data_IF_826268897187
#
_entry.id   IF_826268897187
#
_cell.length_a   1.000
_cell.length_b   1.000
_cell.length_c   1.000
_cell.angle_alpha   90.00
_cell.angle_beta   90.00
_cell.angle_gamma   90.00
#
_symmetry.space_group_name_H-M   'P 1'
#
loop_
_entity.id
_entity.type
_entity.pdbx_description
1 polymer ?
#
# COMPACT_ATOMS: atom_id res chain seq x y z
N UNK A 1 -23.45 -0.52 0.53
CA UNK A 1 -25.13 -1.01 0.02
C UNK A 1 -24.68 -2.09 -1.16
N UNK A 2 -23.93 -1.64 -2.13
CA UNK A 2 -23.85 -2.82 -3.35
C UNK A 2 -23.31 -3.98 -3.29
N UNK A 3 -22.17 -3.66 -2.08
CA UNK A 3 -21.24 -5.13 -1.38
C UNK A 3 -22.05 -5.63 -0.85
N UNK A 4 -22.64 -5.28 0.04
CA UNK A 4 -23.27 -6.21 1.27
C UNK A 4 -24.91 -6.81 0.60
N UNK A 5 -25.86 -5.51 -0.93
CA UNK A 5 -26.67 -6.52 -1.91
C UNK A 5 -26.19 -8.13 -1.83
N UNK A 6 -25.46 -7.82 -2.62
CA UNK A 6 -24.58 -8.99 -3.52
C UNK A 6 -24.66 -9.97 -2.32
N UNK A 7 -23.98 -9.77 -0.95
CA UNK A 7 -23.78 -10.58 -0.48
C UNK A 7 -25.12 -11.38 0.61
N UNK A 8 -25.95 -10.74 0.86
CA UNK A 8 -27.77 -10.85 1.02
C UNK A 8 -28.32 -11.83 0.01
N UNK A 9 -28.05 -11.54 -1.09
CA UNK A 9 -28.54 -12.04 -2.67
C UNK A 9 -28.09 -13.66 -2.56
N UNK A 10 -26.29 -13.65 -2.01
CA UNK A 10 -25.45 -14.70 -2.39
C UNK A 10 -24.63 -14.82 -1.48
N UNK A 11 -25.08 -15.34 -0.23
CA UNK A 11 -24.03 -15.50 0.72
C UNK A 11 -22.67 -16.22 0.29
N UNK A 12 -22.33 -16.85 -0.49
CA UNK A 12 -21.38 -17.84 -1.02
C UNK A 12 -20.10 -16.68 -1.63
N UNK A 13 -20.60 -15.72 -2.07
CA UNK A 13 -20.27 -14.56 -3.02
C UNK A 13 -18.96 -14.00 -1.68
N UNK A 14 -19.12 -14.56 -0.11
CA UNK A 14 -18.54 -13.73 0.76
C UNK A 14 -16.64 -14.47 0.38
N UNK A 15 -17.03 -15.72 -0.28
CA UNK A 15 -15.60 -16.40 -0.64
C UNK A 15 -14.81 -15.82 -1.84
N UNK A 16 -15.33 -15.17 -2.65
CA UNK A 16 -14.82 -14.64 -4.01
C UNK A 16 -13.70 -13.64 -3.31
N UNK A 17 -12.73 -14.23 -4.07
CA UNK A 17 -11.28 -13.00 -3.79
C UNK A 17 -11.46 -11.73 -3.20
N UNK A 18 -11.93 -10.75 -4.86
CA UNK A 18 -12.40 -9.92 -5.08
C UNK A 18 -12.91 -9.35 -4.38
N UNK A 19 -13.84 -9.67 -3.91
CA UNK A 19 -15.44 -9.24 -2.81
C UNK A 19 -14.69 -9.47 -1.87
N UNK A 20 -13.47 -10.00 -1.16
CA UNK A 20 -12.90 -10.33 -0.43
C UNK A 20 -12.30 -9.22 -0.04
N UNK A 21 -11.31 -9.09 -1.31
CA UNK A 21 -10.52 -7.91 -1.28
C UNK A 21 -10.72 -6.60 -0.83
N UNK A 22 -11.81 -6.30 -2.09
CA UNK A 22 -12.95 -4.71 -1.75
C UNK A 22 -13.20 -4.44 -0.30
N UNK A 23 -13.83 -5.99 0.49
CA UNK A 23 -13.93 -5.35 1.77
C UNK A 23 -13.49 -5.37 3.09
N UNK A 24 -12.06 -5.49 2.05
CA UNK A 24 -10.97 -5.57 3.03
C UNK A 24 -10.23 -4.16 3.15
N UNK A 25 -10.32 -3.47 1.65
CA UNK A 25 -10.19 -1.77 1.61
C UNK A 25 -10.50 -0.89 2.10
N UNK A 26 -12.31 -1.32 2.43
CA UNK A 26 -12.76 -0.79 3.04
C UNK A 26 -13.08 -0.39 4.17
N UNK A 27 -12.79 -1.62 4.74
CA UNK A 27 -12.49 -1.62 6.42
C UNK A 27 -11.31 -1.01 6.64
N UNK A 28 -10.47 -1.00 6.12
CA UNK A 28 -8.98 -0.70 6.31
C UNK A 28 -9.23 0.87 6.38
N UNK A 29 -9.89 1.25 5.32
CA UNK A 29 -10.06 2.75 5.21
C UNK A 29 -11.48 3.31 6.07
N UNK A 30 -12.08 2.51 6.67
CA UNK A 30 -13.02 3.10 7.59
C UNK A 30 -12.36 2.62 8.97
N UNK A 31 -10.73 2.47 9.15
CA UNK A 31 -10.04 2.09 10.33
C UNK A 31 -10.71 1.06 11.04
N UNK A 32 -11.59 0.47 10.29
CA UNK A 32 -12.40 -1.04 11.42
C UNK A 32 -11.26 -1.82 11.37
N UNK A 33 -10.22 -2.13 12.05
CA UNK A 33 -9.08 -3.33 12.29
C UNK A 33 -9.42 -4.34 12.86
N UNK A 34 -10.47 -4.70 13.61
CA UNK A 34 -10.71 -6.15 13.61
C UNK A 34 -11.75 -6.46 12.34
N UNK A 35 -12.59 -5.77 11.27
CA UNK A 35 -13.10 -6.37 10.36
C UNK A 35 -12.05 -6.81 9.15
N UNK A 36 -11.23 -5.47 8.68
CA UNK A 36 -9.70 -5.54 8.57
C UNK A 36 -8.86 -6.67 9.07
N UNK A 37 -8.57 -7.19 10.42
CA UNK A 37 -7.90 -7.92 10.88
C UNK A 37 -8.30 -9.80 10.23
N UNK A 38 -9.84 -9.83 10.00
CA UNK A 38 -10.42 -11.03 9.56
C UNK A 38 -10.09 -10.95 8.79
N UNK A 39 -10.75 -10.04 8.09
CA UNK A 39 -10.52 -9.82 5.91
C UNK A 39 -9.34 -10.20 5.65
N UNK A 40 -8.22 -9.51 6.18
CA UNK A 40 -6.77 -10.02 5.79
C UNK A 40 -6.49 -11.66 6.08
N UNK A 41 -6.89 -12.14 6.59
CA UNK A 41 -6.47 -13.71 6.85
C UNK A 41 -7.29 -14.39 5.60
N UNK A 42 -8.57 -14.06 5.24
CA UNK A 42 -8.76 -14.02 4.10
C UNK A 42 -8.42 -14.07 2.84
N UNK A 43 -7.64 -12.89 2.85
CA UNK A 43 -6.72 -12.68 1.38
C UNK A 43 -5.94 -13.59 0.61
N UNK A 44 -6.01 -13.68 -0.80
CA UNK A 44 -4.96 -14.59 -1.24
C UNK A 44 -3.45 -14.48 -0.63
N UNK A 45 -2.81 -15.32 -0.88
CA UNK A 45 -1.24 -15.27 -0.71
C UNK A 45 -0.46 -14.43 -1.79
N UNK A 46 -0.82 -14.56 -2.36
CA UNK A 46 -0.19 -13.75 -3.96
C UNK A 46 -1.59 -13.25 -5.11
N UNK A 47 -0.87 -12.59 -5.98
CA UNK A 47 -1.63 -12.36 -7.22
C UNK A 47 -2.84 -12.06 -6.78
N UNK A 48 -3.27 -11.06 -5.86
CA UNK A 48 -4.77 -10.03 -5.97
C UNK A 48 -4.67 -9.71 -7.54
N UNK A 49 -6.78 -9.75 -8.12
CA UNK A 49 -6.58 -8.79 -8.80
C UNK A 49 -6.51 -7.56 -8.67
N UNK A 50 -6.39 -6.62 -7.83
CA UNK A 50 -6.55 -5.66 -7.14
C UNK A 50 -4.92 -5.24 -7.11
N UNK A 51 -4.26 -4.70 -7.71
CA UNK A 51 -2.94 -4.19 -8.07
C UNK A 51 -2.54 -3.55 -6.57
N UNK A 52 -3.80 -2.45 -5.81
CA UNK A 52 -3.31 -2.23 -4.25
C UNK A 52 -2.88 -3.21 -3.19
N UNK A 53 -3.93 -4.52 -3.25
CA UNK A 53 -3.46 -5.64 -2.10
C UNK A 53 -2.54 -7.01 -3.19
N UNK A 54 -1.84 -6.64 -4.12
CA UNK A 54 -0.61 -7.24 -4.53
C UNK A 54 0.54 -7.49 -3.49
N UNK A 55 0.90 -7.40 -2.68
CA UNK A 55 1.39 -7.53 -1.51
C UNK A 55 0.63 -8.82 -0.52
N UNK A 56 0.13 -9.17 -1.19
CA UNK A 56 -0.16 -10.45 -0.61
C UNK A 56 -0.88 -10.82 1.15
N UNK A 57 -1.73 -11.98 1.70
CA UNK A 57 -2.09 -12.19 2.72
C UNK A 57 -0.94 -11.18 3.88
N UNK A 58 -0.07 -11.76 4.14
CA UNK A 58 0.82 -11.70 5.10
C UNK A 58 1.42 -10.40 5.55
N UNK A 59 1.53 -9.74 4.18
CA UNK A 59 1.88 -8.43 4.32
C UNK A 59 0.54 -7.88 5.13
N UNK A 60 -0.54 -7.77 4.61
CA UNK A 60 -1.82 -7.07 5.10
C UNK A 60 -2.05 -7.34 6.47
N UNK A 61 -1.82 -8.63 6.61
CA UNK A 61 -2.16 -9.18 8.02
C UNK A 61 -0.89 -8.43 9.16
N UNK A 62 0.53 -7.74 8.25
CA UNK A 62 1.28 -7.28 8.94
C UNK A 62 1.09 -5.94 9.82
N UNK A 63 0.59 -5.27 8.01
CA UNK A 63 0.27 -4.00 8.57
C UNK A 63 -0.93 -3.89 9.57
N UNK A 64 -2.43 -4.56 9.54
CA UNK A 64 -3.18 -4.24 10.10
C UNK A 64 -3.17 -4.54 11.86
N UNK A 65 -2.33 -5.51 12.11
CA UNK A 65 -1.41 -5.74 13.08
C UNK A 65 -0.64 -4.38 13.98
N UNK A 66 0.56 -3.68 12.90
CA UNK A 66 0.91 -2.72 13.43
C UNK A 66 0.29 -1.50 13.55
N UNK A 67 -0.79 -1.12 12.73
CA UNK A 67 -1.79 -0.34 13.22
C UNK A 67 -3.07 -0.11 14.29
N UNK A 68 -2.91 -1.64 14.83
CA UNK A 68 -3.30 -2.06 16.07
C UNK A 68 -2.52 -2.11 17.21
N UNK A 69 -1.37 -1.04 16.79
CA UNK A 69 -0.26 -1.51 17.92
C UNK A 69 0.20 -3.02 18.29
N UNK A 70 -0.49 -4.24 17.39
CA UNK A 70 0.48 -5.03 17.72
C UNK A 70 2.03 -5.37 17.19
N UNK A 71 2.71 -4.73 18.23
CA UNK A 71 4.08 -5.16 17.30
C UNK A 71 4.80 -6.38 16.80
N UNK A 72 3.92 -7.44 17.50
CA UNK A 72 5.11 -8.88 18.02
C UNK A 72 3.97 -9.17 16.53
N UNK A 73 2.63 -9.55 16.49
CA UNK A 73 1.95 -9.79 15.24
C UNK A 73 2.47 -9.34 13.81
N UNK A 74 2.50 -7.86 14.27
CA UNK A 74 2.72 -7.54 13.00
C UNK A 74 4.27 -7.66 12.36
N UNK A 75 5.20 -8.06 13.53
CA UNK A 75 6.79 -8.45 12.82
C UNK A 75 6.52 -10.11 12.45
N UNK A 76 6.00 -10.88 12.79
CA UNK A 76 5.92 -12.21 12.54
C UNK A 76 5.10 -12.41 11.31
N UNK A 77 4.14 -11.62 10.87
CA UNK A 77 3.89 -12.09 9.58
C UNK A 77 4.36 -10.81 8.58
N UNK A 78 4.80 -10.02 8.87
CA UNK A 78 6.01 -9.24 7.98
C UNK A 78 7.18 -9.82 7.57
N UNK A 79 7.68 -10.93 8.38
CA UNK A 79 8.67 -11.59 8.51
C UNK A 79 8.15 -12.77 7.67
N UNK A 80 6.77 -13.22 7.35
CA UNK A 80 6.82 -14.14 6.79
C UNK A 80 6.39 -13.99 5.40
N UNK A 81 5.70 -12.70 5.15
CA UNK A 81 5.78 -12.11 3.79
C UNK A 81 6.94 -11.92 3.19
N UNK A 82 8.37 -11.20 3.85
CA UNK A 82 9.71 -11.54 3.54
C UNK A 82 9.91 -11.97 2.77
N UNK A 83 10.70 -13.64 3.93
CA UNK A 83 10.50 -14.87 3.68
C UNK A 83 9.90 -15.25 2.03
N UNK A 84 8.72 -14.92 1.72
CA UNK A 84 8.03 -15.76 0.55
C UNK A 84 8.34 -14.96 -0.44
N UNK A 85 9.02 -13.41 -0.31
CA UNK A 85 9.49 -12.63 -1.55
C UNK A 85 11.07 -12.72 -1.68
N UNK A 86 12.02 -13.21 -0.78
CA UNK A 86 12.93 -13.52 -0.93
C UNK A 86 13.12 -15.04 -1.76
N UNK A 87 12.17 -15.92 -1.73
CA UNK A 87 12.02 -17.39 -2.65
C UNK A 87 11.99 -16.53 -4.27
N UNK A 88 11.29 -15.22 -4.37
CA UNK A 88 11.25 -15.22 -5.71
C UNK A 88 11.97 -14.38 -6.17
N UNK A 89 13.16 -14.18 -6.04
CA UNK A 89 14.45 -13.83 -6.58
C UNK A 89 15.36 -14.02 -7.38
N UNK A 90 14.72 -14.84 -8.28
CA UNK A 90 14.91 -15.42 -9.34
C UNK A 90 14.72 -14.29 -10.64
N UNK A 91 14.34 -13.25 -10.50
CA UNK A 91 14.09 -11.86 -11.02
C UNK A 91 14.41 -10.40 -10.27
N UNK A 92 15.73 -10.58 -9.58
CA UNK A 92 15.70 -8.65 -9.14
C UNK A 92 15.61 -8.09 -9.75
N UNK A 93 15.26 -8.15 -11.00
CA UNK A 93 15.09 -7.00 -11.85
C UNK A 93 13.25 -6.55 -12.02
N UNK A 94 12.67 -7.04 -10.99
CA UNK A 94 11.70 -6.54 -10.92
C UNK A 94 11.08 -5.51 -9.88
N UNK A 95 10.93 -4.22 -10.32
CA UNK A 95 10.15 -3.34 -9.56
C UNK A 95 9.74 -2.93 -8.59
N UNK A 96 8.77 -3.92 -8.97
CA UNK A 96 7.45 -4.06 -7.48
C UNK A 96 8.09 -5.27 -6.25
N UNK A 97 8.64 -6.45 -6.81
CA UNK A 97 9.91 -6.60 -5.79
C UNK A 97 10.72 -6.07 -4.89
N UNK A 98 11.25 -5.25 -5.32
CA UNK A 98 12.26 -3.89 -4.84
C UNK A 98 11.18 -2.79 -4.08
N UNK A 99 9.83 -2.53 -4.56
CA UNK A 99 8.88 -1.94 -3.88
C UNK A 99 8.29 -2.94 -2.62
N UNK A 100 7.90 -3.91 -2.60
CA UNK A 100 7.87 -5.16 -1.53
C UNK A 100 8.17 -5.09 -0.80
N UNK A 101 9.95 -5.34 -0.68
CA UNK A 101 10.42 -5.67 0.22
C UNK A 101 10.99 -4.28 0.96
N UNK A 102 11.10 -3.09 0.28
CA UNK A 102 11.11 -1.90 0.62
C UNK A 102 10.34 -1.90 2.12
N UNK A 103 8.87 -1.72 1.59
CA UNK A 103 7.85 -1.41 1.86
C UNK A 103 7.64 -1.92 3.45
N UNK A 104 7.79 -3.69 3.20
CA UNK A 104 8.44 -4.49 4.38
C UNK A 104 9.52 -3.95 5.53
N UNK A 105 10.62 -3.79 4.77
CA UNK A 105 11.29 -3.47 5.40
C UNK A 105 11.19 -2.05 6.50
N UNK A 106 10.65 -1.15 5.67
CA UNK A 106 10.36 0.28 6.13
C UNK A 106 9.27 -0.19 7.77
N UNK A 107 8.27 -0.56 7.25
CA UNK A 107 7.46 -1.24 8.88
C UNK A 107 8.48 -1.43 9.49
N UNK A 108 8.81 -2.60 9.28
CA UNK A 108 10.27 -3.34 10.47
C UNK A 108 10.57 -2.73 10.90
N UNK A 109 11.12 -1.55 10.74
CA UNK A 109 11.96 -0.50 11.21
C UNK A 109 13.41 -0.59 10.57
N UNK A 110 13.86 -1.30 9.73
CA UNK A 110 15.28 -1.16 8.92
C UNK A 110 14.90 -0.58 8.04
N UNK A 111 15.58 1.03 8.45
CA UNK A 111 15.42 2.22 7.38
C UNK A 111 16.36 2.28 6.21
N UNK A 112 17.87 1.46 6.37
CA UNK A 112 18.73 1.67 5.21
C UNK A 112 18.72 0.75 4.47
N UNK A 113 17.84 -0.52 4.40
CA UNK A 113 18.08 -1.41 3.56
C UNK A 113 16.45 -1.28 3.10
N UNK A 114 15.31 -0.59 3.49
CA UNK A 114 13.96 -0.14 2.80
C UNK A 114 14.39 0.94 1.99
N UNK A 115 15.34 1.98 2.15
CA UNK A 115 15.43 2.82 1.36
C UNK A 115 16.74 2.53 0.49
N UNK A 116 17.19 1.74 0.42
CA UNK A 116 18.17 1.28 -0.48
C UNK A 116 17.36 0.44 -1.34
N UNK A 117 16.23 -0.42 -0.94
CA UNK A 117 15.38 -1.21 -1.99
C UNK A 117 14.46 -0.44 -2.87
N UNK A 118 13.79 1.46 -2.27
CA UNK A 118 13.55 2.33 -2.98
C UNK A 118 13.89 2.79 -4.00
N UNK A 119 15.89 3.23 -3.75
CA UNK A 119 16.40 3.77 -4.21
C UNK A 119 16.24 2.63 -6.20
N UNK A 120 16.96 1.51 -5.58
CA UNK A 120 17.13 0.96 -6.56
C UNK A 120 15.69 0.61 -7.54
N UNK A 121 14.54 0.39 -7.35
CA UNK A 121 13.64 0.68 -7.71
C UNK A 121 13.25 1.89 -8.90
N UNK A 122 13.63 2.96 -8.33
CA UNK A 122 13.79 4.39 -9.01
C UNK A 122 14.89 4.16 -9.79
N UNK A 123 15.87 3.47 -10.12
CA UNK A 123 17.69 3.14 -11.00
C UNK A 123 16.97 2.57 -11.77
N UNK A 124 15.85 1.82 -11.68
CA UNK A 124 15.41 0.82 -12.77
C UNK A 124 14.51 1.14 -13.87
N UNK A 125 13.56 1.91 -13.47
CA UNK A 125 12.08 2.66 -14.14
C UNK A 125 12.78 3.57 -15.87
N UNK A 126 13.86 3.75 -16.08
CA UNK A 126 14.14 3.54 -17.02
C UNK A 126 13.96 2.60 -18.50
N UNK A 127 14.64 1.72 -17.86
CA UNK A 127 14.44 0.04 -18.40
C UNK A 127 13.09 -0.08 -18.55
N UNK A 128 11.97 -0.04 -17.59
CA UNK A 128 10.81 -0.41 -18.21
C UNK A 128 9.95 0.36 -19.09
N UNK A 129 10.30 1.92 -18.86
CA UNK A 129 9.51 2.79 -20.14
C UNK A 129 8.08 2.28 -20.01
N UNK A 130 7.62 2.65 -18.66
CA UNK A 130 5.92 2.33 -18.90
C UNK A 130 5.62 3.84 -17.51
N UNK A 131 5.40 5.06 -18.29
CA UNK A 131 4.69 6.07 -17.18
C UNK A 131 3.59 5.49 -16.37
N UNK A 132 2.51 4.59 -16.45
CA UNK A 132 1.94 4.19 -15.26
C UNK A 132 2.72 3.19 -14.46
N UNK A 133 3.85 2.65 -14.65
CA UNK A 133 4.74 2.10 -13.42
C UNK A 133 5.73 2.59 -13.27
N UNK A 134 5.85 3.76 -13.61
CA UNK A 134 7.01 5.04 -13.01
C UNK A 134 5.70 5.24 -11.84
N UNK A 135 4.61 5.81 -12.15
CA UNK A 135 3.85 6.43 -11.05
C UNK A 135 3.42 5.81 -9.51
N UNK A 136 3.26 4.01 -9.94
CA UNK A 136 3.46 3.26 -9.19
C UNK A 136 4.21 2.66 -8.21
N UNK A 137 5.46 2.86 -8.88
CA UNK A 137 6.82 2.87 -8.38
C UNK A 137 7.21 3.70 -7.20
N UNK A 138 7.80 5.49 -7.48
CA UNK A 138 7.65 6.31 -7.28
C UNK A 138 6.62 6.74 -6.33
N UNK A 139 5.18 6.63 -6.13
CA UNK A 139 4.37 6.48 -5.21
C UNK A 139 4.50 4.85 -3.85
N UNK A 140 5.04 4.18 -4.23
CA UNK A 140 5.44 3.23 -3.17
C UNK A 140 7.18 3.41 -2.66
N UNK A 141 7.87 4.36 -3.30
CA UNK A 141 8.94 5.15 -2.60
C UNK A 141 8.57 5.64 -1.64
N UNK A 142 7.83 6.80 -2.07
CA UNK A 142 7.14 7.92 -0.95
C UNK A 142 6.62 7.01 0.25
N UNK A 143 5.94 6.27 0.09
CA UNK A 143 5.41 4.93 1.35
C UNK A 143 6.18 4.74 2.07
N UNK A 144 7.40 4.11 1.25
CA UNK A 144 8.60 3.56 1.94
C UNK A 144 9.50 4.42 2.88
N UNK A 145 9.87 5.95 1.72
CA UNK A 145 10.57 6.77 2.68
C UNK A 145 9.85 7.35 4.37
N UNK A 146 8.10 7.34 4.02
CA UNK A 146 7.43 7.56 4.68
C UNK A 146 7.17 6.64 6.30
N UNK A 147 7.61 5.59 6.54
CA UNK A 147 7.26 4.46 7.12
C UNK A 147 8.80 4.42 7.51
N UNK A 148 9.80 4.95 6.86
CA UNK A 148 11.45 4.55 7.54
C UNK A 148 11.46 5.96 8.47
N UNK A 149 10.70 6.24 7.96
CA UNK A 149 10.81 7.90 9.42
C UNK A 149 11.58 9.05 8.44
N UNK A 150 11.83 9.02 7.24
CA UNK A 150 11.91 9.78 6.06
C UNK A 150 11.23 10.73 5.67
N UNK A 151 10.47 11.53 6.35
CA UNK A 151 9.74 12.65 6.13
C UNK A 151 9.59 13.31 5.35
N UNK A 152 10.27 14.34 4.95
CA UNK A 152 11.00 15.44 4.01
C UNK A 152 11.04 14.39 2.72
N UNK A 153 12.17 13.63 2.26
CA UNK A 153 12.13 12.95 1.41
C UNK A 153 10.71 12.39 0.72
N UNK A 154 10.38 11.86 1.45
CA UNK A 154 8.44 11.15 1.13
C UNK A 154 7.97 12.45 0.84
N UNK A 155 7.71 13.50 1.31
CA UNK A 155 7.19 14.70 0.91
C UNK A 155 6.97 15.24 -0.26
N UNK A 156 8.75 15.04 -0.69
CA UNK A 156 9.85 15.24 -1.70
C UNK A 156 8.92 14.36 -2.83
N UNK A 157 9.18 13.21 -2.64
CA UNK A 157 8.90 11.96 -3.42
C UNK A 157 6.86 12.32 -4.09
N UNK A 158 6.12 12.74 -2.97
CA UNK A 158 5.02 12.50 -3.32
C UNK A 158 4.31 13.92 -3.57
N UNK A 159 5.02 14.96 -3.54
CA UNK A 159 4.86 16.12 -4.17
C UNK A 159 4.97 16.40 -6.04
N UNK A 160 5.87 14.94 -6.37
CA UNK A 160 6.18 14.88 -7.69
C UNK A 160 4.70 13.74 -8.32
N UNK A 161 5.22 12.70 -7.45
CA UNK A 161 4.30 11.49 -7.80
C UNK A 161 2.61 11.78 -8.17
N UNK A 162 2.32 12.78 -7.01
CA UNK A 162 0.93 13.15 -7.13
C UNK A 162 0.33 13.69 -8.48
N UNK A 163 1.24 14.50 -9.43
CA UNK A 163 0.82 14.97 -10.82
C UNK A 163 1.14 14.13 -11.60
N UNK A 164 0.97 12.57 -11.53
CA UNK A 164 1.38 12.05 -12.84
C UNK A 164 0.57 10.78 -13.05
N UNK A 165 0.43 10.14 -14.03
CA UNK A 165 -0.12 9.24 -13.78
C UNK A 165 0.26 7.68 -13.32
N UNK A 166 -0.71 7.34 -12.39
CA UNK A 166 -0.21 6.01 -11.63
C UNK A 166 0.18 6.44 -10.01
N UNK A 167 -0.17 7.96 -9.93
CA UNK A 167 0.25 8.29 -8.42
C UNK A 167 -1.29 8.63 -7.59
N UNK A 168 -0.82 8.68 -6.85
CA UNK A 168 -2.46 8.43 -5.46
C UNK A 168 -3.54 8.93 -5.64
N UNK A 169 -4.36 8.70 -5.84
CA UNK A 169 -6.32 9.61 -5.64
C UNK A 169 -5.95 10.46 -4.96
N UNK A 170 -6.88 10.79 -4.79
CA UNK A 170 -8.03 12.07 -3.45
C UNK A 170 -8.27 11.25 -2.64
N UNK A 171 -8.81 9.86 -2.83
CA UNK A 171 -9.16 9.17 -1.84
C UNK A 171 -8.35 8.51 -1.57
N UNK A 172 -7.29 7.99 -1.95
CA UNK A 172 -6.23 6.98 -1.45
C UNK A 172 -5.82 7.90 -0.17
N UNK A 173 -5.15 9.36 -0.68
CA UNK A 173 -4.69 10.05 0.38
C UNK A 173 -5.28 10.23 1.43
N UNK A 174 -6.34 10.77 1.69
CA UNK A 174 -7.42 10.95 2.75
C UNK A 174 -7.88 9.82 3.05
N UNK A 175 -7.74 8.37 3.14
CA UNK A 175 -8.56 7.49 3.43
C UNK A 175 -7.49 6.33 3.62
N UNK A 176 -6.31 6.59 3.19
CA UNK A 176 -5.39 5.08 3.53
C UNK A 176 -4.82 5.16 4.40
N UNK A 177 -4.66 4.16 5.78
CA UNK A 177 -4.06 4.24 6.43
C UNK A 177 -2.43 4.28 6.19
N UNK A 178 -1.71 3.94 5.09
CA UNK A 178 -0.60 3.83 5.04
C UNK A 178 0.20 5.09 4.67
N UNK A 179 -0.60 6.74 4.20
CA UNK A 179 0.04 7.18 4.47
C UNK A 179 -0.21 8.09 6.14
N UNK A 180 -0.41 7.75 6.89
CA UNK A 180 -0.94 8.17 8.58
C UNK A 180 0.72 8.47 8.85
N UNK A 181 1.53 8.10 8.34
CA UNK A 181 3.60 8.92 8.98
C UNK A 181 3.04 10.21 8.28
N UNK A 182 2.40 10.20 7.27
CA UNK A 182 2.39 11.74 6.69
C UNK A 182 1.36 12.51 7.05
N UNK A 183 0.17 12.33 7.74
CA UNK A 183 -0.75 12.73 7.88
C UNK A 183 -0.54 14.13 9.30
N UNK A 184 -1.12 15.31 9.31
CA UNK A 184 -0.41 16.37 10.06
C UNK A 184 0.51 17.57 9.42
N UNK A 185 1.57 16.68 8.46
CA UNK A 185 2.38 17.75 7.85
C UNK A 185 1.62 18.63 6.66
N UNK A 186 1.77 19.92 7.06
CA UNK A 186 1.24 21.18 6.49
C UNK A 186 1.14 20.77 4.75
N UNK A 187 2.33 20.12 4.30
CA UNK A 187 2.68 20.04 2.96
C UNK A 187 1.64 18.86 2.15
N UNK A 188 1.55 17.86 3.44
CA UNK A 188 0.99 16.88 3.05
C UNK A 188 -0.78 17.15 2.72
N UNK A 189 -1.29 18.34 3.77
CA UNK A 189 -2.49 18.33 3.89
C UNK A 189 -2.42 19.20 2.67
N UNK A 190 -1.60 20.03 2.23
CA UNK A 190 -1.75 20.73 0.58
C UNK A 190 -2.18 19.89 -0.43
N UNK A 191 -1.34 19.03 -0.43
CA UNK A 191 -1.05 17.79 -1.40
C UNK A 191 -2.59 17.20 -1.75
N UNK A 192 -3.13 17.01 -0.76
CA UNK A 192 -4.48 16.38 -0.56
C UNK A 192 -5.23 17.44 -0.89
N UNK A 193 -5.16 18.19 -0.45
CA UNK A 193 -6.28 19.58 -0.49
C UNK A 193 -5.99 20.02 -2.45
N UNK A 194 -5.17 19.73 -3.10
CA UNK A 194 -5.00 20.39 -4.54
C UNK A 194 -5.58 19.28 -5.22
N UNK A 195 -5.72 17.76 -4.80
CA UNK A 195 -6.16 16.82 -5.45
C UNK A 195 -7.52 16.83 -5.41
N UNK A 196 -8.15 16.88 -4.50
CA UNK A 196 -9.76 17.32 -4.35
C UNK A 196 -10.27 17.56 -5.38
N UNK A 197 -11.63 16.94 -5.64
CA UNK A 197 -12.48 17.43 -7.07
C UNK A 197 -13.19 18.59 -6.67
N UNK A 198 -12.43 19.00 -7.74
CA UNK A 198 -13.41 20.59 -7.66
C UNK A 198 -15.18 20.61 -7.80
N UNK A 199 -15.07 21.41 -7.65
CA UNK A 199 -16.52 21.52 -8.13
C UNK A 199 -16.91 21.55 -9.22
N UNK A 200 -17.32 20.62 -10.00
CA UNK A 200 -18.32 21.05 -11.08
C UNK A 200 -19.15 21.98 -11.89
N UNK A 201 -18.77 23.27 -11.44
CA UNK A 201 -19.75 24.17 -11.86
C UNK A 201 -20.54 23.28 -13.09
N UNK A 202 -21.98 23.66 -12.77
CA UNK A 202 -23.10 23.03 -13.05
C UNK A 202 -23.44 23.77 -14.47
#
# INVERSE_FOLDING_TARGET
>A
VAIEKILAEDPASAKDPFLTGQRFILALFDRDWDAAGVLATALSPKNSPDWYLDFGRDFWMGVVARLKGDETSARAALTRALAEYKEEISNLDDVFLLCRLGLIDAILGKKEEALSEGRRAIEMLPIVKNATTDGYVKRYVAMICAWAGERELALEHLEVVARIPGGPSYGDLRLNPMWDPLRGDRRFEKIVASLAPKDAKQ
#
